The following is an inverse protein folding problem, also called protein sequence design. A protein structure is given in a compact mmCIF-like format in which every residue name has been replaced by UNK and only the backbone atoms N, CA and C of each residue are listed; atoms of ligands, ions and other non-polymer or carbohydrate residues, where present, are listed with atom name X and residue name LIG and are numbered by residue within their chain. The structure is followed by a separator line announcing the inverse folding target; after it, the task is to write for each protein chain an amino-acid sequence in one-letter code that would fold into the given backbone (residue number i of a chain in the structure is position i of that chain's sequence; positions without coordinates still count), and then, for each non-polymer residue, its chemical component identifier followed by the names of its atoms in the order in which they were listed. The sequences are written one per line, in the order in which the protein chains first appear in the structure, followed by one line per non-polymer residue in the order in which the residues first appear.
data_IF_547275583498
#
_entry.id   IF_547275583498
#
_cell.length_a   1.000
_cell.length_b   1.000
_cell.length_c   1.000
_cell.angle_alpha   90.00
_cell.angle_beta   90.00
_cell.angle_gamma   90.00
#
_symmetry.space_group_name_H-M   'P 1'
#
loop_
_entity.id
_entity.type
_entity.pdbx_description
1 polymer ?
#
# COMPACT_ATOMS: atom_id res chain seq x y z
N UNK A 1 -56.51 -28.56 -3.94
CA UNK A 1 -57.74 -29.36 -3.88
C UNK A 1 -57.08 -29.55 -2.16
N UNK A 2 -58.00 -28.69 -1.48
CA UNK A 2 -59.92 -28.71 -1.68
C UNK A 2 -60.53 -27.69 -0.72
N UNK A 3 -61.03 -27.13 -1.42
CA UNK A 3 -62.11 -25.85 -0.87
C UNK A 3 -63.48 -26.28 -1.62
N UNK A 4 -64.48 -27.24 -0.57
CA UNK A 4 -65.98 -26.27 -0.74
C UNK A 4 -66.02 -27.26 0.04
N UNK A 5 -67.75 -26.61 0.69
CA UNK A 5 -68.89 -27.01 1.82
C UNK A 5 -68.60 -26.21 3.31
N UNK A 6 -69.18 -24.90 2.18
CA UNK A 6 -69.80 -24.01 3.89
C UNK A 6 -71.67 -24.77 3.20
N UNK A 7 -72.28 -25.11 3.87
CA UNK A 7 -73.46 -24.91 4.40
C UNK A 7 -73.94 -25.00 5.98
N UNK A 8 -74.93 -23.79 6.09
CA UNK A 8 -75.20 -23.18 7.27
C UNK A 8 -76.39 -24.12 8.04
N UNK A 9 -76.06 -24.08 9.24
CA UNK A 9 -77.25 -23.91 10.62
C UNK A 9 -77.31 -23.26 11.62
N UNK A 10 -77.91 -21.97 11.52
CA UNK A 10 -78.60 -21.62 12.78
C UNK A 10 -79.53 -21.93 13.61
N UNK A 11 -79.29 -22.08 14.71
CA UNK A 11 -80.89 -22.55 15.29
C UNK A 11 -80.82 -21.69 17.47
N UNK A 12 -81.55 -20.74 17.50
CA UNK A 12 -81.83 -19.79 18.39
C UNK A 12 -80.95 -20.13 19.80
N UNK A 13 -80.88 -19.07 20.38
CA UNK A 13 -80.18 -19.04 21.75
C UNK A 13 -81.37 -18.91 22.61
N UNK A 14 -81.47 -19.22 23.84
CA UNK A 14 -81.83 -18.59 24.83
C UNK A 14 -81.48 -18.23 26.32
N UNK A 15 -81.67 -16.88 26.86
CA UNK A 15 -80.67 -15.99 26.82
C UNK A 15 -80.43 -16.40 28.79
N UNK A 16 -80.54 -17.43 29.43
CA UNK A 16 -79.96 -18.00 30.50
C UNK A 16 -78.27 -18.10 30.88
N UNK A 17 -77.81 -18.13 29.74
CA UNK A 17 -76.67 -18.73 30.39
C UNK A 17 -75.01 -17.65 29.71
N UNK A 18 -75.33 -16.67 28.98
CA UNK A 18 -74.69 -15.06 28.29
C UNK A 18 -73.49 -15.00 29.34
N UNK A 19 -74.08 -14.53 30.86
CA UNK A 19 -72.52 -14.27 31.25
C UNK A 19 -71.49 -14.81 31.60
N UNK A 20 -71.72 -16.36 32.03
CA UNK A 20 -70.69 -17.17 31.85
C UNK A 20 -70.15 -17.51 30.60
N UNK A 21 -70.96 -18.02 29.80
CA UNK A 21 -70.07 -18.12 28.08
C UNK A 21 -69.31 -16.96 27.79
N UNK A 22 -70.24 -15.83 28.71
CA UNK A 22 -69.28 -14.05 27.72
C UNK A 22 -67.31 -14.81 28.75
N UNK A 23 -67.45 -15.01 29.98
CA UNK A 23 -66.64 -15.27 30.66
C UNK A 23 -65.70 -16.28 30.08
N UNK A 24 -66.25 -17.34 29.63
CA UNK A 24 -65.45 -18.66 28.95
C UNK A 24 -65.20 -18.09 27.76
N UNK A 25 -65.64 -17.69 26.78
CA UNK A 25 -65.34 -17.01 25.48
C UNK A 25 -64.05 -15.96 25.73
N UNK A 26 -63.84 -15.18 26.52
CA UNK A 26 -62.43 -14.58 26.81
C UNK A 26 -61.63 -15.52 27.25
N UNK A 27 -61.81 -16.48 28.10
CA UNK A 27 -60.17 -16.70 28.62
C UNK A 27 -60.12 -17.66 27.41
N UNK A 28 -61.04 -17.82 26.63
CA UNK A 28 -60.53 -19.16 25.17
C UNK A 28 -59.77 -17.68 24.53
N UNK A 29 -60.65 -16.50 23.89
CA UNK A 29 -59.98 -15.63 23.71
C UNK A 29 -58.12 -15.19 23.72
N UNK A 30 -57.97 -15.30 25.06
CA UNK A 30 -56.28 -14.82 26.18
C UNK A 30 -55.77 -15.52 25.93
N UNK A 31 -56.31 -17.20 25.88
CA UNK A 31 -55.34 -18.43 25.70
C UNK A 31 -54.83 -18.25 24.33
N UNK A 32 -55.80 -18.36 23.30
CA UNK A 32 -55.39 -18.13 21.91
C UNK A 32 -54.81 -17.57 21.66
N UNK A 33 -54.82 -15.78 22.30
CA UNK A 33 -53.83 -14.80 22.21
C UNK A 33 -52.12 -15.46 22.58
N UNK A 34 -52.23 -16.18 23.91
CA UNK A 34 -51.06 -16.53 24.49
C UNK A 34 -50.44 -17.39 23.74
N UNK A 35 -51.51 -18.76 23.04
CA UNK A 35 -50.86 -19.71 22.51
C UNK A 35 -50.13 -19.30 20.75
N UNK A 36 -50.74 -18.24 20.37
CA UNK A 36 -50.09 -17.29 19.49
C UNK A 36 -49.09 -17.01 19.50
N UNK A 37 -48.82 -16.11 20.53
CA UNK A 37 -47.56 -15.46 21.29
C UNK A 37 -46.64 -16.40 20.83
N UNK A 38 -46.69 -17.54 21.44
CA UNK A 38 -45.87 -18.51 21.70
C UNK A 38 -45.26 -19.26 20.77
N UNK A 39 -46.02 -19.51 19.71
CA UNK A 39 -46.20 -19.97 18.08
C UNK A 39 -45.34 -19.30 17.23
N UNK A 40 -45.06 -17.59 17.70
CA UNK A 40 -44.60 -16.84 17.22
C UNK A 40 -42.93 -17.12 17.25
N UNK A 41 -43.07 -16.97 19.36
CA UNK A 41 -41.46 -16.94 19.63
C UNK A 41 -41.07 -18.22 19.22
N UNK A 42 -41.49 -19.51 19.32
CA UNK A 42 -41.00 -20.73 18.75
C UNK A 42 -40.74 -20.78 17.26
N UNK A 43 -41.22 -19.84 16.45
CA UNK A 43 -40.56 -19.63 15.26
C UNK A 43 -39.33 -19.03 15.16
N UNK A 44 -39.75 -18.23 15.63
CA UNK A 44 -38.49 -16.82 16.03
C UNK A 44 -37.00 -18.05 16.44
N UNK A 45 -37.15 -18.59 17.41
CA UNK A 45 -35.97 -19.55 17.90
C UNK A 45 -36.03 -20.74 17.12
N UNK A 46 -36.68 -21.31 16.31
CA UNK A 46 -36.10 -22.47 15.45
C UNK A 46 -35.56 -21.39 14.25
N UNK A 47 -36.10 -20.57 13.67
CA UNK A 47 -34.93 -19.71 12.72
C UNK A 47 -33.81 -19.47 13.21
N UNK A 48 -33.56 -19.06 14.34
CA UNK A 48 -31.96 -18.38 15.15
C UNK A 48 -31.10 -20.12 14.94
N UNK A 49 -32.31 -21.12 15.24
CA UNK A 49 -31.23 -22.31 15.32
C UNK A 49 -30.67 -22.81 14.35
N UNK A 50 -31.39 -23.05 13.38
CA UNK A 50 -30.89 -23.55 12.04
C UNK A 50 -30.31 -22.12 10.97
N UNK A 51 -30.03 -21.03 11.92
CA UNK A 51 -28.87 -20.19 11.15
C UNK A 51 -27.67 -20.34 12.02
N UNK A 52 -27.90 -20.52 13.02
CA UNK A 52 -26.52 -20.80 14.17
C UNK A 52 -25.93 -22.68 13.71
N UNK A 53 -26.68 -23.29 13.29
CA UNK A 53 -26.56 -24.91 12.87
C UNK A 53 -25.75 -24.40 11.31
N UNK A 54 -26.40 -23.66 10.41
CA UNK A 54 -25.58 -23.22 9.14
C UNK A 54 -24.21 -22.85 9.47
N UNK A 55 -24.28 -21.85 10.69
CA UNK A 55 -22.96 -21.67 10.71
C UNK A 55 -21.88 -21.92 11.63
N UNK A 56 -22.49 -23.38 12.25
CA UNK A 56 -21.50 -24.79 12.77
C UNK A 56 -21.34 -25.56 11.62
N UNK A 57 -22.24 -25.47 10.98
CA UNK A 57 -21.64 -26.49 9.63
C UNK A 57 -19.89 -25.52 9.02
N UNK A 58 -20.39 -24.56 8.34
CA UNK A 58 -19.52 -23.91 7.43
C UNK A 58 -18.29 -23.68 8.41
N UNK A 59 -18.13 -23.41 9.54
CA UNK A 59 -16.89 -23.64 10.23
C UNK A 59 -16.26 -25.12 10.77
N UNK A 60 -17.70 -26.08 10.55
CA UNK A 60 -16.82 -27.15 10.68
C UNK A 60 -15.88 -27.86 9.03
N UNK A 61 -16.58 -27.10 8.07
CA UNK A 61 -16.00 -27.05 6.89
C UNK A 61 -14.71 -26.84 6.83
N UNK A 62 -14.65 -25.29 7.65
CA UNK A 62 -13.31 -24.38 7.23
C UNK A 62 -11.93 -25.16 8.19
N UNK A 63 -12.37 -25.83 9.21
CA UNK A 63 -11.67 -26.08 10.52
C UNK A 63 -10.99 -27.45 9.77
N UNK A 64 -11.62 -28.18 8.93
CA UNK A 64 -11.58 -29.71 8.16
C UNK A 64 -10.61 -29.16 7.26
N UNK A 65 -10.53 -27.96 6.60
CA UNK A 65 -9.17 -27.86 5.41
C UNK A 65 -8.42 -26.98 6.08
N UNK A 66 -8.56 -26.46 7.33
CA UNK A 66 -7.44 -26.07 8.28
C UNK A 66 -6.54 -27.21 9.12
N UNK A 67 -6.99 -28.42 9.10
CA UNK A 67 -6.66 -29.80 9.63
C UNK A 67 -6.10 -30.59 8.67
N UNK A 68 -6.12 -30.35 7.34
CA UNK A 68 -5.49 -30.79 6.42
C UNK A 68 -4.05 -30.86 6.38
N UNK A 69 -3.32 -31.72 6.07
CA UNK A 69 -1.59 -30.94 6.36
C UNK A 69 -1.05 -30.30 5.50
N UNK A 70 0.03 -29.64 5.43
CA UNK A 70 0.69 -28.66 4.63
C UNK A 70 0.85 -29.12 3.46
N UNK A 71 0.11 -28.25 2.61
CA UNK A 71 0.72 -28.56 0.84
C UNK A 71 2.11 -28.96 0.63
N UNK A 72 2.35 -29.24 -0.38
CA UNK A 72 4.22 -29.40 -1.20
C UNK A 72 4.38 -28.07 -1.92
N UNK A 73 5.15 -27.54 -1.78
CA UNK A 73 5.82 -26.25 -2.83
C UNK A 73 6.36 -26.94 -3.78
N UNK A 74 5.95 -26.70 -4.92
CA UNK A 74 7.51 -27.05 -5.94
C UNK A 74 7.12 -25.95 -7.29
N UNK A 75 7.72 -25.93 -8.47
CA UNK A 75 8.09 -25.26 -9.36
C UNK A 75 7.50 -25.49 -10.87
N UNK A 76 6.66 -25.27 -11.39
CA UNK A 76 6.86 -25.84 -12.77
C UNK A 76 7.82 -25.70 -14.00
N UNK A 77 8.35 -27.04 -13.96
CA UNK A 77 9.54 -27.67 -15.12
C UNK A 77 8.58 -26.83 -16.78
N UNK A 78 7.56 -27.45 -16.88
CA UNK A 78 6.61 -27.56 -18.28
C UNK A 78 5.63 -28.23 -17.78
N UNK A 79 4.84 -27.77 -18.63
CA UNK A 79 3.36 -28.43 -19.03
C UNK A 79 3.23 -29.20 -20.31
N UNK A 80 2.79 -30.35 -19.77
CA UNK A 80 2.61 -31.30 -20.85
C UNK A 80 1.47 -31.92 -21.65
N UNK A 81 0.15 -31.69 -21.05
CA UNK A 81 -0.81 -32.11 -21.44
C UNK A 81 -1.93 -31.22 -20.68
N UNK A 82 -3.08 -31.03 -21.39
CA UNK A 82 -4.65 -30.21 -20.40
C UNK A 82 -4.82 -30.58 -19.54
N UNK A 83 -4.01 -31.98 -18.35
CA UNK A 83 -4.44 -32.57 -17.40
C UNK A 83 -3.08 -32.53 -16.53
N UNK A 84 -1.91 -32.96 -17.17
CA UNK A 84 0.08 -32.96 -16.34
C UNK A 84 0.96 -32.10 -16.95
N UNK A 85 1.24 -31.30 -15.58
CA UNK A 85 2.23 -30.76 -15.46
C UNK A 85 3.46 -31.18 -14.92
N UNK A 86 4.70 -30.76 -15.29
CA UNK A 86 5.92 -31.69 -14.73
C UNK A 86 6.67 -30.68 -13.10
N UNK A 87 6.00 -31.03 -12.53
CA UNK A 87 6.67 -29.61 -11.53
C UNK A 87 8.05 -30.35 -10.40
N UNK A 88 8.70 -29.71 -10.10
CA UNK A 88 9.72 -29.66 -8.94
C UNK A 88 9.43 -29.49 -7.72
N UNK A 89 9.74 -30.34 -7.13
CA UNK A 89 9.44 -30.24 -5.90
C UNK A 89 10.42 -30.52 -4.95
N UNK A 90 10.99 -29.28 -4.05
CA UNK A 90 12.57 -29.84 -2.85
C UNK A 90 12.13 -30.22 -1.89
N UNK A 91 12.87 -31.59 -1.30
CA UNK A 91 13.86 -32.07 -1.89
C UNK A 91 13.43 -33.36 -2.76
N UNK A 92 12.39 -33.71 -2.82
CA UNK A 92 11.91 -34.89 -3.29
C UNK A 92 12.02 -35.40 -4.92
N UNK A 93 12.45 -34.08 -5.74
CA UNK A 93 12.69 -34.52 -7.35
C UNK A 93 11.76 -33.70 -8.31
N UNK A 94 11.48 -34.29 -9.50
CA UNK A 94 10.21 -34.27 -10.03
C UNK A 94 9.69 -34.84 -10.55
N UNK A 95 8.20 -34.27 -10.37
CA UNK A 95 6.89 -35.53 -10.58
C UNK A 95 6.26 -34.89 -11.71
N UNK A 96 5.34 -35.93 -12.28
CA UNK A 96 4.23 -35.46 -13.21
C UNK A 96 2.90 -35.80 -12.36
N UNK A 97 2.17 -34.58 -11.98
CA UNK A 97 1.14 -33.95 -11.57
C UNK A 97 -0.33 -33.97 -11.83
N UNK A 98 -1.44 -34.44 -11.44
CA UNK A 98 -2.73 -33.81 -12.10
C UNK A 98 -3.13 -32.60 -11.51
N UNK A 99 -3.93 -31.99 -13.05
CA UNK A 99 -4.12 -30.36 -12.48
C UNK A 99 -4.79 -30.73 -12.02
N UNK A 100 -5.62 -30.01 -10.97
CA UNK A 100 -7.30 -29.99 -9.88
C UNK A 100 -7.98 -28.87 -10.87
N UNK A 101 -9.68 -29.30 -11.19
CA UNK A 101 -10.86 -28.75 -12.16
C UNK A 101 -10.87 -27.49 -11.81
N UNK A 102 -10.46 -26.65 -10.40
CA UNK A 102 -10.79 -25.54 -10.25
C UNK A 102 -9.41 -24.49 -10.84
N UNK A 103 -8.85 -25.40 -11.67
CA UNK A 103 -7.36 -24.55 -11.98
C UNK A 103 -6.95 -24.35 -13.26
N UNK A 104 -7.61 -23.29 -14.43
CA UNK A 104 -7.43 -23.34 -15.68
C UNK A 104 -5.56 -23.50 -15.99
N UNK A 105 -5.44 -24.04 -16.84
CA UNK A 105 -3.88 -24.43 -17.34
C UNK A 105 -3.12 -23.32 -18.26
N UNK A 106 -4.23 -22.31 -19.04
CA UNK A 106 -3.92 -21.15 -19.58
C UNK A 106 -2.93 -20.34 -18.21
N UNK A 107 -3.50 -20.36 -16.89
CA UNK A 107 -2.61 -19.82 -15.86
C UNK A 107 -0.94 -20.01 -15.37
N UNK A 108 -1.19 -21.52 -15.69
CA UNK A 108 -0.06 -22.22 -15.49
C UNK A 108 1.14 -21.91 -16.08
N UNK A 109 2.00 -20.97 -16.19
CA UNK A 109 3.32 -20.58 -17.17
C UNK A 109 4.18 -21.66 -16.66
N UNK A 110 6.00 -22.36 -16.76
CA UNK A 110 7.08 -22.69 -16.68
C UNK A 110 7.26 -21.28 -15.80
N UNK A 111 8.65 -21.79 -14.25
CA UNK A 111 8.76 -21.42 -13.51
C UNK A 111 7.70 -20.67 -12.67
N UNK A 112 6.13 -20.80 -12.87
CA UNK A 112 5.26 -20.47 -11.42
C UNK A 112 5.35 -21.77 -10.60
N UNK A 113 5.28 -20.91 -9.20
CA UNK A 113 5.24 -21.76 -7.88
C UNK A 113 3.86 -22.00 -7.80
N UNK A 114 3.95 -23.11 -7.24
CA UNK A 114 2.71 -24.31 -7.09
C UNK A 114 2.45 -25.00 -5.65
N UNK A 115 1.24 -25.03 -5.59
CA UNK A 115 0.73 -25.86 -4.19
C UNK A 115 0.33 -27.01 -4.49
N UNK A 116 0.72 -28.11 -3.98
CA UNK A 116 0.59 -29.82 -4.08
C UNK A 116 0.03 -30.04 -3.22
N UNK A 117 -1.03 -31.17 -3.27
CA UNK A 117 -1.73 -31.81 -1.88
C UNK A 117 -0.97 -32.82 -1.65
N UNK A 118 -0.66 -32.95 -0.41
CA UNK A 118 -0.20 -33.97 0.29
C UNK A 118 -0.17 -35.51 -0.02
N UNK A 119 -1.21 -35.97 0.09
CA UNK A 119 -2.27 -37.13 0.22
C UNK A 119 -1.61 -37.68 -1.36
N UNK A 120 -1.77 -36.69 -2.58
CA UNK A 120 -1.70 -37.00 -4.46
C UNK A 120 -1.20 -36.40 -4.85
N UNK A 121 -0.20 -35.64 -4.44
CA UNK A 121 0.40 -34.45 -5.40
C UNK A 121 -0.20 -33.83 -6.34
N UNK A 122 -1.62 -33.58 -6.29
CA UNK A 122 -2.10 -32.92 -7.41
C UNK A 122 -2.08 -31.21 -7.07
N UNK A 123 -1.88 -30.58 -8.21
CA UNK A 123 -2.09 -29.45 -8.49
C UNK A 123 -3.54 -28.46 -8.25
N UNK A 124 -3.35 -28.22 -6.80
CA UNK A 124 -4.73 -27.39 -6.00
C UNK A 124 -4.61 -26.04 -6.08
N UNK A 125 -3.31 -25.41 -6.21
CA UNK A 125 -3.38 -24.11 -6.17
C UNK A 125 -1.78 -23.39 -6.53
N UNK A 126 -1.97 -22.22 -7.51
CA UNK A 126 -1.05 -21.45 -7.49
C UNK A 126 -0.50 -20.58 -6.88
N UNK A 127 0.57 -20.49 -6.36
CA UNK A 127 1.08 -19.74 -5.57
C UNK A 127 1.93 -18.15 -6.08
N UNK A 128 1.60 -17.03 -5.68
CA UNK A 128 2.17 -15.75 -6.08
C UNK A 128 3.98 -15.82 -6.00
N UNK A 129 4.29 -15.57 -7.39
CA UNK A 129 6.12 -15.62 -7.58
C UNK A 129 6.00 -14.77 -5.61
N UNK A 130 8.00 -15.65 -5.26
CA UNK A 130 8.54 -14.92 -4.29
C UNK A 130 9.26 -13.92 -4.92
N UNK A 131 8.69 -13.07 -4.30
CA UNK A 131 9.57 -11.97 -4.78
C UNK A 131 10.61 -11.59 -3.35
N UNK A 132 11.68 -11.15 -3.80
CA UNK A 132 12.79 -11.10 -2.71
C UNK A 132 12.51 -9.94 -1.90
N UNK A 133 12.52 -10.08 -0.18
CA UNK A 133 12.01 -8.90 0.71
C UNK A 133 12.79 -7.78 0.36
N UNK A 134 14.26 -7.86 -0.39
CA UNK A 134 15.06 -6.58 -1.03
C UNK A 134 13.87 -6.10 -1.96
N UNK A 135 13.46 -6.79 -2.63
CA UNK A 135 12.65 -6.10 -4.12
C UNK A 135 11.69 -5.16 -3.47
N UNK A 136 10.77 -5.66 -2.43
CA UNK A 136 9.83 -5.32 -1.63
C UNK A 136 10.02 -4.28 -0.95
N UNK A 137 11.44 -3.75 -0.66
CA UNK A 137 12.00 -2.74 0.05
C UNK A 137 12.11 -1.91 -0.89
N UNK A 138 12.10 -1.70 -2.04
CA UNK A 138 11.91 -1.00 -3.41
C UNK A 138 10.86 -0.70 -3.70
N UNK A 139 9.45 -1.49 -3.10
CA UNK A 139 8.08 -0.37 -3.47
C UNK A 139 8.36 0.69 -2.38
N UNK A 140 7.62 1.90 -3.49
CA UNK A 140 7.25 2.64 -2.83
C UNK A 140 5.80 2.57 -1.95
N UNK A 141 5.83 2.60 -0.51
CA UNK A 141 5.23 2.54 0.49
C UNK A 141 4.47 4.19 0.26
N UNK A 142 4.80 5.44 -0.07
CA UNK A 142 4.33 6.50 0.21
C UNK A 142 5.12 7.35 -0.89
N UNK A 143 3.74 8.20 -1.39
CA UNK A 143 4.62 9.01 -2.90
C UNK A 143 4.52 10.27 -1.48
N UNK A 144 5.78 11.00 -2.12
CA UNK A 144 6.13 11.99 -1.32
C UNK A 144 5.37 13.35 -1.60
N UNK A 145 5.12 14.48 -0.81
CA UNK A 145 4.15 15.65 -1.42
C UNK A 145 4.84 16.87 -2.14
N UNK A 146 6.82 16.25 -3.01
CA UNK A 146 7.12 16.73 -3.07
C UNK A 146 6.24 17.59 -5.00
N UNK A 147 6.64 19.15 -5.23
CA UNK A 147 6.37 19.44 -6.35
C UNK A 147 7.08 20.12 -6.97
N UNK A 148 6.67 20.35 -8.31
CA UNK A 148 7.94 20.86 -8.58
C UNK A 148 8.55 22.57 -8.37
N UNK A 149 7.11 22.63 -8.14
CA UNK A 149 8.16 24.32 -7.25
C UNK A 149 8.79 24.31 -5.87
N UNK A 150 9.49 23.44 -5.64
CA UNK A 150 10.13 23.28 -4.36
C UNK A 150 11.53 22.82 -5.32
N UNK A 151 11.51 22.98 -6.90
CA UNK A 151 13.02 22.96 -7.09
C UNK A 151 13.37 24.21 -8.21
N UNK A 152 14.56 24.87 -7.69
CA UNK A 152 14.58 25.87 -8.11
C UNK A 152 16.22 25.81 -9.34
N UNK A 153 15.44 26.31 -10.34
CA UNK A 153 16.70 26.97 -11.73
C UNK A 153 16.89 25.60 -12.68
N UNK A 154 16.18 24.65 -12.51
CA UNK A 154 16.20 23.36 -13.17
C UNK A 154 14.99 23.08 -14.67
N UNK A 155 14.94 24.03 -14.99
CA UNK A 155 13.17 24.09 -15.63
C UNK A 155 13.44 23.21 -16.99
N UNK A 156 14.89 23.03 -17.13
CA UNK A 156 15.36 22.85 -18.87
C UNK A 156 15.32 20.95 -18.23
N UNK A 157 15.82 20.50 -17.21
CA UNK A 157 16.20 19.15 -17.12
C UNK A 157 14.83 18.49 -16.49
N UNK A 158 13.48 19.53 -15.98
CA UNK A 158 12.23 18.79 -15.22
C UNK A 158 12.17 18.73 -16.57
N UNK A 159 11.85 19.66 -17.67
CA UNK A 159 11.25 19.02 -18.92
C UNK A 159 12.08 17.60 -19.88
N UNK A 160 12.80 17.15 -19.67
CA UNK A 160 13.50 16.31 -20.29
C UNK A 160 13.66 14.69 -19.95
N UNK A 161 13.25 14.94 -18.08
CA UNK A 161 12.69 13.48 -17.37
C UNK A 161 12.03 12.55 -18.00
N UNK A 162 11.95 11.37 -17.97
CA UNK A 162 11.37 10.59 -18.49
C UNK A 162 10.76 9.37 -17.13
N UNK A 163 9.51 8.28 -17.51
CA UNK A 163 9.49 7.50 -16.77
C UNK A 163 10.51 6.26 -16.15
N UNK A 164 11.92 5.93 -17.03
CA UNK A 164 12.87 5.63 -16.16
C UNK A 164 14.18 6.56 -15.86
N UNK A 165 14.57 6.72 -15.14
CA UNK A 165 15.65 7.24 -14.54
C UNK A 165 16.24 6.71 -13.88
N UNK A 166 17.85 6.92 -14.12
CA UNK A 166 19.54 6.49 -13.87
C UNK A 166 20.51 7.93 -13.37
N UNK A 167 20.53 7.84 -12.06
CA UNK A 167 21.70 8.92 -11.52
C UNK A 167 22.57 8.39 -10.83
N UNK A 168 23.73 8.99 -11.93
CA UNK A 168 25.29 8.74 -11.36
C UNK A 168 25.99 10.32 -11.21
N UNK A 169 27.05 10.66 -10.27
CA UNK A 169 28.13 11.48 -10.05
C UNK A 169 28.93 11.01 -11.10
N UNK A 170 29.58 9.88 -11.57
CA UNK A 170 30.46 9.63 -12.46
C UNK A 170 29.87 8.60 -13.53
N UNK A 171 30.31 9.57 -14.80
CA UNK A 171 29.76 8.53 -15.83
C UNK A 171 30.71 8.10 -16.21
N UNK A 172 31.90 8.03 -15.95
CA UNK A 172 33.24 7.67 -16.25
C UNK A 172 33.22 6.43 -15.90
N UNK A 173 32.65 5.46 -15.59
CA UNK A 173 32.42 4.33 -14.24
C UNK A 173 31.20 3.20 -14.66
N UNK A 174 30.80 4.04 -15.95
CA UNK A 174 29.64 3.20 -16.37
C UNK A 174 29.96 2.41 -17.70
N UNK A 175 29.30 0.70 -17.31
CA UNK A 175 29.55 0.09 -18.67
C UNK A 175 28.99 0.85 -20.11
N UNK A 176 30.13 0.86 -20.89
CA UNK A 176 29.99 1.43 -22.46
C UNK A 176 28.91 0.39 -23.27
N UNK A 177 28.66 -0.86 -22.47
CA UNK A 177 27.26 -1.48 -23.11
C UNK A 177 26.03 -1.04 -22.66
N UNK A 178 25.75 -0.11 -21.39
CA UNK A 178 24.46 0.71 -21.51
C UNK A 178 24.36 2.18 -22.09
N UNK A 179 25.47 2.99 -22.45
CA UNK A 179 25.53 4.07 -23.48
C UNK A 179 24.97 3.61 -24.81
N UNK A 180 24.59 2.29 -25.47
CA UNK A 180 24.34 2.04 -26.79
C UNK A 180 23.16 2.69 -26.76
N UNK A 181 22.64 2.94 -27.88
CA UNK A 181 21.22 3.02 -28.48
C UNK A 181 20.07 2.42 -28.09
N UNK A 182 19.20 2.70 -27.04
CA UNK A 182 18.37 1.68 -27.03
C UNK A 182 18.00 1.28 -25.63
N UNK A 183 19.19 1.90 -24.64
CA UNK A 183 19.14 1.58 -23.35
C UNK A 183 19.07 2.89 -22.48
N UNK A 184 19.95 3.48 -22.62
CA UNK A 184 20.56 4.89 -22.06
C UNK A 184 19.93 6.33 -23.36
N UNK A 185 18.82 6.72 -23.62
CA UNK A 185 18.73 7.40 -24.77
C UNK A 185 18.74 8.79 -24.43
N UNK A 186 18.86 9.29 -23.38
CA UNK A 186 19.14 10.74 -22.76
C UNK A 186 19.75 10.62 -21.85
N UNK A 187 21.00 11.91 -21.90
CA UNK A 187 21.72 11.74 -21.20
C UNK A 187 21.61 13.63 -20.34
N UNK A 188 21.02 13.25 -19.39
CA UNK A 188 20.55 14.82 -18.97
C UNK A 188 21.95 15.20 -18.16
N UNK A 189 22.37 16.25 -18.14
CA UNK A 189 23.44 16.86 -17.13
C UNK A 189 22.80 17.73 -16.01
N UNK A 190 23.32 17.68 -15.01
CA UNK A 190 23.12 18.59 -13.89
C UNK A 190 24.18 19.64 -13.28
N UNK A 191 24.28 20.81 -14.17
CA UNK A 191 25.40 21.79 -13.69
C UNK A 191 24.98 22.56 -12.52
N UNK A 192 26.08 22.86 -11.65
CA UNK A 192 25.91 23.53 -10.67
C UNK A 192 25.19 24.68 -11.20
N UNK A 193 24.45 25.52 -9.56
CA UNK A 193 23.68 26.87 -10.46
C UNK A 193 24.31 27.68 -10.06
N UNK A 194 23.47 28.42 -11.59
CA UNK A 194 23.98 29.39 -11.45
C UNK A 194 23.47 30.65 -10.60
N UNK A 195 23.75 31.98 -10.43
CA UNK A 195 23.34 32.93 -9.54
C UNK A 195 21.85 32.89 -9.43
N UNK A 196 21.28 33.02 -10.22
CA UNK A 196 19.59 33.10 -10.65
C UNK A 196 19.42 31.76 -9.31
N UNK A 197 19.67 31.15 -10.28
CA UNK A 197 18.64 29.61 -9.63
C UNK A 197 19.72 29.20 -8.14
N UNK A 198 20.60 29.85 -7.80
CA UNK A 198 20.79 29.82 -6.42
C UNK A 198 19.76 30.88 -5.48
N UNK A 199 19.27 32.00 -6.10
CA UNK A 199 18.66 32.85 -5.89
C UNK A 199 17.07 32.37 -5.31
N UNK A 200 17.10 31.19 -6.35
CA UNK A 200 15.27 30.79 -6.21
C UNK A 200 15.62 29.69 -5.55
N UNK A 201 16.97 28.73 -5.46
CA UNK A 201 16.81 27.89 -4.25
C UNK A 201 16.93 28.76 -2.51
N UNK A 202 17.46 29.48 -2.30
CA UNK A 202 17.15 30.74 -1.51
C UNK A 202 16.00 30.98 -0.96
N UNK A 203 15.37 31.45 -2.27
CA UNK A 203 14.30 31.78 -2.01
C UNK A 203 12.66 30.72 -1.41
N UNK A 204 13.03 29.53 -1.65
CA UNK A 204 12.67 28.32 -1.49
C UNK A 204 12.64 28.17 -0.31
N UNK A 205 13.85 27.86 0.43
CA UNK A 205 14.38 27.23 1.50
C UNK A 205 14.18 28.29 2.80
N UNK A 206 13.96 30.01 2.48
CA UNK A 206 13.81 30.37 3.10
C UNK A 206 12.23 30.89 3.33
N UNK A 207 11.45 30.16 2.69
CA UNK A 207 9.67 30.40 2.49
C UNK A 207 9.40 30.08 3.77
N UNK A 208 10.06 29.02 4.74
CA UNK A 208 9.46 28.82 6.08
C UNK A 208 10.15 29.21 6.97
N UNK A 209 10.87 30.32 7.05
CA UNK A 209 12.06 30.70 8.02
C UNK A 209 11.69 32.39 8.31
N UNK A 210 11.42 32.71 9.10
CA UNK A 210 10.76 33.92 10.07
C UNK A 210 12.19 34.83 9.69
N UNK A 211 12.31 35.90 8.63
CA UNK A 211 13.16 36.46 8.04
C UNK A 211 13.02 38.15 8.61
N UNK A 212 13.81 38.85 8.86
CA UNK A 212 13.53 40.24 8.64
C UNK A 212 13.29 40.89 8.21
N UNK A 213 12.21 42.35 7.70
CA UNK A 213 11.79 42.64 6.51
C UNK A 213 13.01 43.07 5.81
N UNK A 214 13.49 43.25 4.71
CA UNK A 214 14.29 43.61 3.35
C UNK A 214 15.70 43.17 3.82
N UNK A 215 15.58 42.18 3.64
CA UNK A 215 16.74 40.94 3.57
C UNK A 215 17.04 41.00 1.84
N UNK A 216 18.28 40.99 1.62
CA UNK A 216 18.69 41.26 0.16
C UNK A 216 19.00 39.44 -0.39
N UNK A 217 18.34 38.97 -0.36
CA UNK A 217 18.93 37.29 -1.11
C UNK A 217 19.65 37.21 -2.02
N UNK A 218 19.62 38.05 -3.16
CA UNK A 218 20.73 38.66 -4.41
C UNK A 218 21.71 38.56 -4.06
N UNK A 219 22.09 39.40 -3.20
CA UNK A 219 23.63 40.00 -2.82
C UNK A 219 24.08 38.93 -1.99
N UNK A 220 23.47 38.00 -1.24
CA UNK A 220 23.79 36.33 -0.72
C UNK A 220 23.94 35.38 -1.36
N UNK A 221 23.21 35.47 -2.94
CA UNK A 221 23.53 34.35 -3.84
C UNK A 221 24.89 34.65 -4.73
N UNK A 222 25.00 36.40 -4.81
CA UNK A 222 26.70 36.42 -5.36
C UNK A 222 27.86 36.16 -4.20
N UNK A 223 27.40 36.14 -2.99
CA UNK A 223 28.57 35.32 -1.86
C UNK A 223 29.19 34.01 -2.30
N UNK A 224 27.68 33.29 -2.58
CA UNK A 224 27.98 31.80 -2.93
C UNK A 224 28.72 31.77 -4.62
N UNK A 225 29.79 31.55 -4.86
CA UNK A 225 30.27 31.48 -6.16
C UNK A 225 30.71 30.04 -6.14
N UNK A 226 29.81 29.21 -7.66
CA UNK A 226 29.69 27.52 -7.70
C UNK A 226 29.05 26.84 -6.23
N UNK A 227 28.75 27.31 -5.48
CA UNK A 227 27.55 26.55 -3.77
C UNK A 227 26.56 25.41 -5.41
N UNK A 228 26.94 24.14 -4.03
CA UNK A 228 25.94 23.13 -4.64
C UNK A 228 24.39 23.52 -4.10
N UNK A 229 23.57 23.20 -4.89
CA UNK A 229 22.25 23.13 -3.77
C UNK A 229 21.76 22.91 -2.65
N UNK A 230 22.97 21.89 -1.96
CA UNK A 230 22.56 21.21 -0.64
C UNK A 230 23.46 22.26 0.34
N UNK A 231 24.20 23.27 -0.64
CA UNK A 231 25.52 24.06 0.18
C UNK A 231 24.48 25.52 0.93
N UNK A 232 23.53 26.10 -0.57
CA UNK A 232 22.76 26.84 -0.38
C UNK A 232 21.99 26.57 0.57
N UNK A 233 21.00 25.64 0.61
CA UNK A 233 19.77 24.88 1.42
C UNK A 233 20.89 24.91 2.88
N UNK A 234 22.35 24.29 3.32
CA UNK A 234 22.72 24.45 4.31
C UNK A 234 23.43 26.19 4.81
N UNK A 235 22.99 27.28 4.20
CA UNK A 235 23.43 28.54 4.43
C UNK A 235 22.12 28.53 4.94
N UNK A 236 21.08 28.48 4.62
CA UNK A 236 19.61 28.85 4.71
C UNK A 236 19.90 27.92 6.14
N UNK A 237 19.73 26.42 6.55
CA UNK A 237 19.84 26.04 7.71
C UNK A 237 20.53 26.85 8.77
N UNK A 238 21.62 27.10 8.51
CA UNK A 238 23.07 27.71 9.36
C UNK A 238 22.46 28.80 10.24
N UNK A 239 22.00 29.82 9.22
CA UNK A 239 21.29 31.16 9.11
C UNK A 239 20.36 31.41 10.56
N UNK A 240 19.30 30.43 10.40
CA UNK A 240 18.45 30.11 11.70
C UNK A 240 18.80 29.65 12.50
N UNK A 241 20.37 28.73 12.49
CA UNK A 241 20.63 28.31 13.83
C UNK A 241 21.75 29.80 14.42
N UNK A 242 22.03 30.34 13.71
CA UNK A 242 22.94 31.44 14.39
C UNK A 242 21.50 32.67 15.14
N UNK A 243 20.67 32.73 14.64
CA UNK A 243 19.71 33.41 15.30
C UNK A 243 19.14 32.79 16.42
N UNK A 244 18.57 31.62 16.26
CA UNK A 244 18.32 30.21 17.50
C UNK A 244 19.51 30.84 18.59
N UNK A 245 21.03 30.57 18.42
CA UNK A 245 21.66 30.94 19.48
C UNK A 245 21.74 32.18 20.50
N UNK A 246 21.74 33.34 19.61
CA UNK A 246 21.58 34.61 19.93
C UNK A 246 20.07 34.53 20.75
N UNK A 247 19.47 33.74 20.61
CA UNK A 247 17.67 33.73 21.34
C UNK A 247 16.78 34.74 20.37
N UNK A 248 17.01 35.18 19.29
CA UNK A 248 16.49 35.77 18.39
C UNK A 248 15.43 34.77 17.56
N UNK A 249 14.46 35.88 17.26
CA UNK A 249 12.75 35.04 16.52
C UNK A 249 13.24 35.19 15.27
N UNK A 250 13.84 36.29 14.43
CA UNK A 250 13.93 36.41 13.37
C UNK A 250 15.69 36.69 12.69
N UNK A 251 15.86 36.11 11.62
CA UNK A 251 17.04 36.11 11.16
C UNK A 251 17.59 37.05 10.00
N UNK A 252 18.34 37.84 10.34
CA UNK A 252 18.85 39.04 9.76
C UNK A 252 20.13 38.82 8.71
N UNK A 253 20.28 39.73 7.93
CA UNK A 253 21.26 39.53 6.49
C UNK A 253 22.56 39.08 6.89
N UNK A 254 23.26 39.69 8.44
CA UNK A 254 24.67 39.45 9.10
C UNK A 254 24.47 37.91 8.96
N UNK A 255 23.41 37.17 9.88
CA UNK A 255 23.26 35.62 9.87
C UNK A 255 23.84 34.87 8.64
N UNK A 256 23.07 35.66 7.57
CA UNK A 256 22.82 34.75 6.36
C UNK A 256 24.97 34.81 5.83
N UNK A 257 25.48 36.14 6.24
CA UNK A 257 26.40 36.62 5.71
C UNK A 257 27.76 35.35 6.46
N UNK A 258 27.05 35.30 7.70
CA UNK A 258 28.25 34.74 8.65
C UNK A 258 27.82 33.33 8.35
N UNK A 259 26.90 32.48 8.11
CA UNK A 259 26.71 31.13 7.18
C UNK A 259 27.35 30.76 6.19
N UNK A 260 27.67 32.53 5.17
CA UNK A 260 27.82 31.40 3.95
C UNK A 260 29.59 31.59 4.04
N UNK A 261 30.03 32.21 5.08
CA UNK A 261 31.72 32.04 5.29
C UNK A 261 32.02 31.25 6.37
N UNK A 262 30.77 30.10 7.04
CA UNK A 262 31.03 29.07 7.73
C UNK A 262 31.21 28.07 6.84
N UNK A 263 30.11 27.76 5.60
CA UNK A 263 29.21 26.43 5.36
C UNK A 263 30.56 26.94 3.71
N UNK A 264 30.94 27.77 3.07
CA UNK A 264 32.11 27.86 2.21
C UNK A 264 33.57 27.41 2.63
N UNK A 265 34.18 28.11 3.73
CA UNK A 265 34.97 27.63 4.23
C UNK A 265 35.10 25.84 4.69
N UNK A 266 34.15 25.12 5.08
CA UNK A 266 33.99 24.01 5.46
C UNK A 266 34.35 22.63 4.47
N UNK A 267 34.15 23.47 3.10
CA UNK A 267 34.44 22.66 2.13
C UNK A 267 35.70 22.92 1.77
N UNK A 268 35.93 24.03 1.48
CA UNK A 268 37.52 24.63 1.17
C UNK A 268 38.58 23.38 2.24
N UNK A 269 38.18 23.12 3.46
CA UNK A 269 39.21 22.05 4.06
C UNK A 269 38.34 21.10 4.18
N UNK A 270 37.94 20.49 3.68
CA UNK A 270 37.30 18.96 3.05
C UNK A 270 38.20 18.92 1.84
N UNK A 271 37.97 19.42 0.91
CA UNK A 271 38.62 19.56 -0.64
C UNK A 271 40.20 19.62 -0.50
N UNK A 272 40.69 20.41 0.46
CA UNK A 272 42.16 20.15 1.08
C UNK A 272 42.22 19.11 1.09
N UNK A 273 41.30 18.62 2.29
CA UNK A 273 41.72 17.14 3.00
C UNK A 273 41.41 15.88 1.83
N UNK A 274 41.13 15.47 1.33
CA UNK A 274 40.62 14.88 0.05
C UNK A 274 41.92 14.95 -0.92
N UNK A 275 42.62 16.12 -1.33
CA UNK A 275 43.66 16.27 -1.97
C UNK A 275 44.61 15.71 -1.53
N UNK A 276 45.00 15.93 0.10
CA UNK A 276 45.96 15.34 0.93
C UNK A 276 45.89 13.69 1.20
N UNK A 277 44.75 13.22 1.14
CA UNK A 277 44.74 11.85 0.89
C UNK A 277 45.13 11.05 0.00
N UNK A 278 44.75 12.29 -1.06
CA UNK A 278 45.00 11.58 -2.36
C UNK A 278 46.84 11.88 -3.28
N UNK A 279 47.28 12.05 -2.37
CA UNK A 279 48.71 12.15 -2.41
C UNK A 279 49.57 11.66 -1.58
#
# INVERSE_FOLDING_TARGET
MEVDGMDHMEMGESKGGSGLRQYYLSKIEELQLTVNEKSQNLRRLQAQRNELNAKVRLLREELQLLQEQGSYVGEVVRVMDKKKVLVKVHPEGKFVVDVDKNIDINDVTPNCRVALRNDSYTLHKILPNKVDPLVSLMMVEKVPDSTYEMIGGLDKQIKEIKEVIMATNRIDILDSALLRPGRIDRKIEFPPPNEEARLDILKIHSRKMNLTRGINLRKIAELMPGASGAEVKGVCTESGMYALRERRVHVTQEDFEMAVAKVMQKDSEKNMSIKKLWK
#
